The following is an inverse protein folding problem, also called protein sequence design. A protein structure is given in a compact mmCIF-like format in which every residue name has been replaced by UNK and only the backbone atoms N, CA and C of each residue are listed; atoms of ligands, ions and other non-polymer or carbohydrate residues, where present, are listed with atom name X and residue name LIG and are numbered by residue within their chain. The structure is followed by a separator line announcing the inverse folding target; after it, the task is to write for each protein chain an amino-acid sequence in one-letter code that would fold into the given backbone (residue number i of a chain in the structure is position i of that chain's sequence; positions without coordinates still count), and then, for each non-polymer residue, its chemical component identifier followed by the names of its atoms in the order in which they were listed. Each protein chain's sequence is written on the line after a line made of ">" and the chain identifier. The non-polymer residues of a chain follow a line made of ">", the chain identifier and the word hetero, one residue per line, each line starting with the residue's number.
data_IF_935385053830
#
_entry.id   IF_935385053830
#
_cell.length_a   1.000
_cell.length_b   1.000
_cell.length_c   1.000
_cell.angle_alpha   90.00
_cell.angle_beta   90.00
_cell.angle_gamma   90.00
#
_symmetry.space_group_name_H-M   'P 1'
#
loop_
_entity.id
_entity.type
_entity.pdbx_description
1 polymer ?
#
# COMPACT_ATOMS: atom_id res chain seq x y z
N UNK A 1 41.03 -20.63 55.52
CA UNK A 1 41.19 -18.82 54.81
C UNK A 1 39.69 -18.13 55.11
N UNK A 2 38.80 -18.20 54.15
CA UNK A 2 37.72 -17.45 53.79
C UNK A 2 37.20 -17.13 55.17
N UNK A 3 36.96 -17.69 56.06
CA UNK A 3 36.27 -17.61 57.67
C UNK A 3 37.21 -16.31 58.30
N UNK A 4 38.44 -16.78 58.63
CA UNK A 4 39.37 -15.88 59.40
C UNK A 4 39.05 -14.44 58.42
N UNK A 5 39.20 -14.17 57.30
CA UNK A 5 38.97 -13.24 56.45
C UNK A 5 37.99 -12.16 56.81
N UNK A 6 36.65 -13.30 56.71
CA UNK A 6 35.36 -12.48 57.47
C UNK A 6 35.32 -11.96 58.82
N UNK A 7 36.29 -12.72 59.88
CA UNK A 7 36.46 -12.30 61.34
C UNK A 7 37.16 -10.82 61.63
N UNK A 8 38.18 -10.70 60.12
CA UNK A 8 38.97 -9.09 60.51
C UNK A 8 38.02 -8.50 59.69
N UNK A 9 37.56 -8.75 58.65
CA UNK A 9 36.45 -7.74 57.88
C UNK A 9 35.33 -6.36 59.30
N UNK A 10 34.61 -8.23 59.64
CA UNK A 10 33.74 -7.75 61.11
C UNK A 10 34.57 -6.57 62.22
N UNK A 11 36.08 -7.23 62.64
CA UNK A 11 36.74 -6.50 63.48
C UNK A 11 37.17 -4.93 63.03
N UNK A 12 37.16 -4.98 61.75
CA UNK A 12 37.50 -3.39 61.36
C UNK A 12 36.58 -2.67 60.65
N UNK A 13 35.00 -3.32 60.42
CA UNK A 13 33.85 -2.41 60.68
C UNK A 13 33.64 -1.68 61.89
N UNK A 14 33.39 -2.29 62.94
CA UNK A 14 33.73 -1.67 64.12
C UNK A 14 34.65 -0.81 64.93
N UNK A 15 35.70 -0.75 64.42
CA UNK A 15 36.56 0.32 64.25
C UNK A 15 36.76 1.80 63.89
N UNK A 16 35.75 1.30 62.82
CA UNK A 16 35.42 2.41 62.09
C UNK A 16 34.07 3.24 61.96
N UNK A 17 33.50 2.49 63.04
CA UNK A 17 32.24 2.98 63.04
C UNK A 17 32.01 3.61 64.57
N UNK A 18 32.97 3.35 65.37
CA UNK A 18 33.11 4.26 66.83
C UNK A 18 33.48 5.87 66.81
N UNK A 19 32.55 6.52 67.50
CA UNK A 19 32.04 8.02 67.24
C UNK A 19 32.23 8.87 68.41
N UNK A 20 32.69 8.00 69.48
CA UNK A 20 32.76 8.83 70.70
C UNK A 20 34.18 9.16 71.18
N UNK A 21 34.31 10.07 71.47
CA UNK A 21 35.85 10.33 71.57
C UNK A 21 36.86 10.35 73.05
N UNK A 22 35.93 9.30 73.42
CA UNK A 22 36.14 9.25 74.84
C UNK A 22 37.58 8.42 75.13
N UNK A 23 38.17 7.51 74.39
CA UNK A 23 38.94 6.50 74.18
C UNK A 23 39.95 6.62 72.91
N UNK A 24 41.38 6.76 72.62
CA UNK A 24 42.05 6.06 71.74
C UNK A 24 41.55 5.26 70.73
N UNK A 25 41.64 5.23 69.57
CA UNK A 25 41.69 4.18 69.01
C UNK A 25 42.94 2.52 69.21
N UNK A 26 44.11 2.77 69.98
CA UNK A 26 44.95 2.29 70.30
C UNK A 26 44.04 1.33 71.78
N UNK A 27 43.59 2.12 72.61
CA UNK A 27 42.92 1.48 73.94
C UNK A 27 41.91 0.93 73.40
N UNK A 28 40.68 1.34 72.23
CA UNK A 28 40.08 0.37 71.31
C UNK A 28 40.28 -0.82 70.85
N UNK A 29 41.74 -1.17 70.36
CA UNK A 29 41.73 -1.91 69.27
C UNK A 29 42.70 -2.86 70.98
N UNK A 30 43.42 -2.52 71.69
CA UNK A 30 43.38 -3.25 73.21
C UNK A 30 42.03 -3.87 74.19
N UNK A 31 41.06 -3.11 73.73
CA UNK A 31 40.53 -4.10 74.63
C UNK A 31 39.43 -5.16 73.43
N UNK A 32 39.31 -5.00 72.52
CA UNK A 32 38.64 -5.45 71.23
C UNK A 32 40.00 -6.88 71.11
N UNK A 33 41.44 -6.93 71.07
CA UNK A 33 42.54 -8.03 71.26
C UNK A 33 43.49 -7.60 71.95
N UNK A 34 43.18 -7.56 73.43
CA UNK A 34 44.51 -7.61 74.08
C UNK A 34 45.72 -8.16 73.45
N UNK A 35 46.77 -7.57 73.96
CA UNK A 35 48.34 -7.82 73.51
C UNK A 35 48.43 -9.16 73.54
N UNK A 36 48.02 -10.08 75.27
CA UNK A 36 48.48 -11.23 75.34
C UNK A 36 46.73 -12.33 75.02
N UNK A 37 46.07 -11.63 73.85
CA UNK A 37 44.93 -12.93 73.38
C UNK A 37 46.04 -14.24 72.78
N UNK A 38 46.96 -14.04 71.94
CA UNK A 38 47.92 -14.90 71.55
C UNK A 38 48.25 -16.26 72.50
N UNK A 39 48.99 -15.83 73.47
CA UNK A 39 48.99 -16.15 74.83
C UNK A 39 47.72 -17.23 75.84
N UNK A 40 47.14 -15.96 75.97
CA UNK A 40 45.64 -16.50 76.74
C UNK A 40 45.38 -17.47 75.79
N UNK A 41 44.30 -17.98 74.34
CA UNK A 41 44.32 -18.31 73.48
C UNK A 41 45.29 -19.75 73.83
N UNK A 42 46.47 -19.72 73.42
CA UNK A 42 47.42 -20.92 73.50
C UNK A 42 47.36 -21.87 75.37
N UNK A 43 47.26 -20.69 76.31
CA UNK A 43 46.80 -21.01 77.34
C UNK A 43 45.30 -21.75 77.13
N UNK A 44 44.70 -21.45 76.93
CA UNK A 44 43.06 -21.94 76.73
C UNK A 44 43.12 -23.34 76.48
N UNK A 45 44.14 -23.39 74.87
CA UNK A 45 44.43 -23.98 74.06
C UNK A 45 44.95 -25.70 75.19
N UNK A 46 45.91 -25.12 75.63
CA UNK A 46 47.23 -25.64 76.89
C UNK A 46 46.05 -26.22 77.55
N UNK A 47 45.05 -25.49 78.69
CA UNK A 47 44.39 -25.72 79.51
C UNK A 47 43.01 -27.44 78.58
N UNK A 48 43.15 -26.97 77.58
CA UNK A 48 41.96 -27.90 76.29
C UNK A 48 43.00 -28.64 76.45
N UNK A 49 44.05 -29.29 75.71
CA UNK A 49 44.50 -30.58 75.40
C UNK A 49 44.76 -30.98 76.71
N UNK A 50 44.70 -30.32 78.11
CA UNK A 50 45.01 -31.22 79.20
C UNK A 50 43.67 -32.02 79.77
N UNK A 51 42.42 -30.86 79.90
CA UNK A 51 41.67 -31.38 79.97
C UNK A 51 40.41 -32.44 79.23
N UNK A 52 40.52 -32.15 77.73
CA UNK A 52 39.61 -32.84 76.81
C UNK A 52 40.20 -33.92 76.65
N UNK A 53 39.79 -35.32 76.97
CA UNK A 53 40.62 -36.16 76.55
C UNK A 53 40.86 -36.26 74.87
N UNK A 54 42.13 -36.68 74.52
CA UNK A 54 42.56 -36.85 73.38
C UNK A 54 41.29 -37.82 72.50
N UNK A 55 40.99 -36.95 71.55
CA UNK A 55 39.39 -38.18 70.95
C UNK A 55 39.93 -39.50 71.01
N UNK A 56 39.14 -40.12 71.76
CA UNK A 56 39.44 -41.64 71.68
C UNK A 56 39.45 -41.79 70.49
N UNK A 57 40.46 -42.96 69.90
CA UNK A 57 40.01 -43.62 68.72
C UNK A 57 39.01 -44.24 68.00
N UNK A 58 37.86 -44.45 69.20
CA UNK A 58 36.46 -44.66 69.19
C UNK A 58 35.58 -43.01 68.67
N UNK A 59 36.09 -42.18 69.33
CA UNK A 59 34.98 -40.82 69.14
C UNK A 59 35.64 -40.85 67.96
N UNK A 60 37.02 -40.50 67.19
CA UNK A 60 37.55 -40.21 65.75
C UNK A 60 36.85 -41.07 64.45
N UNK A 61 36.73 -42.12 64.73
CA UNK A 61 36.32 -43.55 64.24
C UNK A 61 34.43 -43.02 63.84
N UNK A 62 34.35 -42.59 64.76
CA UNK A 62 32.60 -42.49 65.03
C UNK A 62 32.22 -41.00 64.36
N UNK A 63 32.71 -39.69 64.52
CA UNK A 63 33.16 -38.72 63.63
C UNK A 63 33.63 -38.55 62.42
N UNK A 64 34.40 -39.70 62.01
CA UNK A 64 34.45 -39.70 60.42
C UNK A 64 33.22 -41.02 60.00
N UNK A 65 32.97 -41.94 60.30
CA UNK A 65 31.90 -42.54 60.60
C UNK A 65 30.36 -42.30 59.67
N UNK A 66 30.00 -40.86 60.58
CA UNK A 66 29.05 -39.73 60.68
C UNK A 66 28.82 -39.26 59.37
N UNK A 67 30.54 -38.76 59.09
CA UNK A 67 30.32 -37.99 58.35
C UNK A 67 31.04 -38.53 56.46
N UNK A 68 31.06 -39.85 56.61
CA UNK A 68 31.18 -41.12 56.00
C UNK A 68 29.34 -41.47 55.50
N UNK A 69 28.45 -41.27 56.10
CA UNK A 69 27.47 -41.72 55.75
C UNK A 69 26.13 -40.38 55.29
N UNK A 70 26.75 -39.53 55.90
CA UNK A 70 26.57 -37.87 55.31
C UNK A 70 26.89 -37.82 53.98
N UNK A 71 27.81 -38.09 53.54
CA UNK A 71 28.89 -37.73 52.10
C UNK A 71 28.48 -38.70 51.47
N UNK A 72 27.76 -40.08 51.58
CA UNK A 72 27.65 -41.30 51.10
C UNK A 72 25.91 -40.93 50.66
N UNK A 73 25.06 -40.51 51.44
CA UNK A 73 23.93 -39.74 51.42
C UNK A 73 23.66 -38.67 50.19
N UNK A 74 24.50 -37.82 50.31
CA UNK A 74 24.91 -36.75 49.25
C UNK A 74 25.15 -37.35 47.89
N UNK A 75 25.89 -38.18 47.69
CA UNK A 75 26.71 -39.16 46.38
C UNK A 75 25.41 -39.69 46.03
N UNK A 76 24.43 -40.76 46.84
CA UNK A 76 23.40 -40.88 46.09
C UNK A 76 22.43 -40.37 45.48
N UNK A 77 22.05 -39.10 45.97
CA UNK A 77 21.05 -38.32 45.87
C UNK A 77 21.56 -37.16 44.83
N UNK A 78 22.93 -37.00 44.05
CA UNK A 78 23.66 -36.60 43.65
C UNK A 78 23.52 -37.43 41.92
N UNK A 79 23.68 -38.99 42.50
CA UNK A 79 23.97 -40.08 41.47
C UNK A 79 22.10 -40.50 40.88
N UNK A 80 21.05 -39.86 42.01
CA UNK A 80 19.99 -40.08 41.04
C UNK A 80 19.58 -39.07 40.38
N UNK A 81 19.91 -37.64 41.17
CA UNK A 81 19.74 -36.11 39.91
C UNK A 81 20.07 -36.17 38.95
N UNK A 82 21.55 -36.78 38.83
CA UNK A 82 22.15 -36.87 37.57
C UNK A 82 21.37 -38.16 36.53
N UNK A 83 21.39 -39.26 37.03
CA UNK A 83 20.03 -40.10 36.08
C UNK A 83 18.63 -39.93 35.58
N UNK A 84 17.71 -38.84 36.68
CA UNK A 84 16.79 -38.07 36.26
C UNK A 84 16.88 -36.78 35.21
N UNK A 85 18.12 -36.10 35.18
CA UNK A 85 18.98 -35.13 34.49
C UNK A 85 19.02 -35.69 32.97
N UNK A 86 19.98 -36.70 32.95
CA UNK A 86 19.93 -37.83 31.99
C UNK A 86 18.84 -38.26 31.10
N UNK A 87 17.60 -38.87 31.82
CA UNK A 87 16.50 -38.99 31.60
C UNK A 87 15.32 -37.58 30.82
N UNK A 88 15.81 -36.56 31.26
CA UNK A 88 15.01 -35.28 31.38
C UNK A 88 15.74 -35.07 29.32
N UNK A 89 16.95 -34.94 29.57
CA UNK A 89 17.83 -34.43 28.69
C UNK A 89 17.92 -35.28 27.35
N UNK A 90 17.57 -36.91 27.33
CA UNK A 90 16.86 -37.59 26.52
C UNK A 90 15.44 -37.01 25.83
N UNK A 91 14.27 -37.18 26.55
CA UNK A 91 13.40 -36.81 26.69
C UNK A 91 13.17 -35.35 25.33
N UNK A 92 14.12 -34.35 26.25
CA UNK A 92 13.92 -33.18 25.82
C UNK A 92 14.87 -33.10 23.91
N UNK A 93 15.83 -33.78 24.26
CA UNK A 93 16.27 -33.97 22.81
C UNK A 93 15.63 -35.10 21.70
N UNK A 94 14.78 -35.55 22.01
CA UNK A 94 13.52 -36.32 21.08
C UNK A 94 12.88 -35.67 21.13
N UNK A 95 12.19 -35.06 22.02
CA UNK A 95 11.12 -33.65 21.57
C UNK A 95 11.75 -33.03 20.27
N UNK A 96 12.79 -32.26 21.03
CA UNK A 96 13.39 -31.33 19.94
C UNK A 96 13.24 -31.95 18.73
N UNK A 97 14.28 -32.93 18.17
CA UNK A 97 14.63 -33.69 17.08
C UNK A 97 12.72 -33.59 15.85
N UNK A 98 11.96 -34.42 16.98
CA UNK A 98 10.23 -34.54 16.64
C UNK A 98 9.86 -33.20 15.98
N UNK A 99 10.36 -32.36 16.68
CA UNK A 99 9.29 -30.90 16.52
C UNK A 99 10.00 -30.47 15.00
N UNK A 100 11.42 -30.70 15.55
CA UNK A 100 11.96 -30.15 13.84
C UNK A 100 12.35 -30.78 12.99
N UNK A 101 11.78 -31.94 12.56
CA UNK A 101 11.35 -32.90 11.85
C UNK A 101 9.59 -32.59 10.87
N UNK A 102 8.93 -32.14 12.34
CA UNK A 102 7.37 -32.23 12.14
C UNK A 102 7.18 -30.72 10.83
N UNK A 103 8.15 -29.70 11.94
CA UNK A 103 7.93 -28.22 11.60
C UNK A 103 8.84 -28.09 9.63
N UNK A 104 10.16 -28.31 9.67
CA UNK A 104 10.47 -28.98 8.47
C UNK A 104 9.61 -29.44 7.39
N UNK A 105 9.24 -30.49 7.68
CA UNK A 105 7.84 -31.64 6.76
C UNK A 105 7.25 -30.40 5.86
N UNK A 106 6.67 -29.66 7.11
CA UNK A 106 5.63 -28.69 6.88
C UNK A 106 5.88 -27.61 6.28
N UNK A 107 7.13 -26.96 6.64
CA UNK A 107 7.58 -25.85 5.92
C UNK A 107 8.43 -26.30 4.25
N UNK A 108 8.54 -27.34 4.24
CA UNK A 108 9.23 -27.87 2.60
C UNK A 108 7.87 -28.06 2.07
N UNK A 109 6.51 -28.49 2.32
CA UNK A 109 5.52 -28.65 1.53
C UNK A 109 5.08 -27.43 1.42
N UNK A 110 4.96 -26.24 2.10
CA UNK A 110 4.21 -24.93 2.31
C UNK A 110 5.13 -24.63 0.80
N UNK A 111 6.70 -24.42 1.03
CA UNK A 111 7.36 -23.87 0.20
C UNK A 111 7.38 -24.60 -1.78
N UNK A 112 7.04 -25.79 -1.25
CA UNK A 112 7.08 -26.39 -2.67
C UNK A 112 5.46 -26.06 -3.34
N UNK A 113 4.45 -25.94 -2.61
CA UNK A 113 3.24 -25.31 -3.33
C UNK A 113 3.14 -24.00 -3.52
N UNK A 114 3.93 -22.77 -2.89
CA UNK A 114 4.29 -21.75 -2.92
C UNK A 114 4.56 -21.65 -3.97
N UNK A 115 6.29 -22.14 -4.50
CA UNK A 115 6.42 -22.07 -5.55
C UNK A 115 6.39 -22.60 -6.94
N UNK A 116 5.44 -23.56 -6.62
CA UNK A 116 4.84 -23.69 -8.00
C UNK A 116 3.88 -23.14 -8.32
N UNK A 117 3.03 -22.47 -7.58
CA UNK A 117 1.67 -21.21 -7.73
C UNK A 117 2.84 -20.40 -8.53
N UNK A 118 3.69 -20.13 -7.77
CA UNK A 118 4.51 -18.49 -8.08
C UNK A 118 4.84 -19.09 -9.87
N UNK A 119 5.30 -19.88 -9.83
CA UNK A 119 5.83 -20.36 -11.58
C UNK A 119 4.85 -20.34 -12.58
N UNK A 120 4.01 -21.38 -12.13
CA UNK A 120 2.33 -20.90 -12.84
C UNK A 120 2.10 -19.34 -13.07
N UNK A 121 1.80 -18.95 -11.91
CA UNK A 121 1.46 -17.08 -12.46
C UNK A 121 2.07 -16.39 -13.55
N UNK A 122 3.64 -16.58 -13.26
CA UNK A 122 4.83 -16.11 -13.85
C UNK A 122 4.91 -16.36 -15.15
N UNK A 123 4.29 -17.86 -15.64
CA UNK A 123 4.63 -18.41 -17.17
C UNK A 123 2.98 -17.52 -17.55
N UNK A 124 1.77 -17.13 -16.78
CA UNK A 124 0.61 -16.68 -17.50
C UNK A 124 0.97 -15.17 -17.76
N UNK A 125 1.53 -14.54 -17.00
CA UNK A 125 2.01 -13.17 -17.20
C UNK A 125 2.80 -12.68 -18.02
N UNK A 126 4.36 -13.64 -18.79
CA UNK A 126 5.17 -13.60 -19.58
C UNK A 126 4.48 -14.13 -20.75
N UNK A 127 3.62 -14.80 -21.01
CA UNK A 127 3.40 -15.89 -21.87
C UNK A 127 4.38 -16.78 -22.28
N UNK A 128 4.42 -16.81 -23.79
CA UNK A 128 5.81 -17.47 -24.42
C UNK A 128 7.16 -16.87 -23.86
N UNK A 129 7.29 -16.48 -23.71
CA UNK A 129 8.54 -15.24 -23.10
C UNK A 129 9.46 -15.80 -22.20
N UNK A 130 8.66 -16.72 -21.52
CA UNK A 130 9.13 -17.60 -20.06
C UNK A 130 8.40 -18.96 -19.92
N UNK A 131 7.84 -19.70 -20.79
CA UNK A 131 7.63 -21.22 -20.72
C UNK A 131 8.06 -22.00 -20.23
N UNK A 132 9.82 -21.80 -20.11
CA UNK A 132 10.12 -22.93 -19.66
C UNK A 132 10.73 -22.12 -18.25
N UNK A 133 10.56 -21.33 -17.76
CA UNK A 133 10.40 -20.62 -16.64
C UNK A 133 10.71 -22.22 -15.20
N UNK A 134 11.50 -21.66 -14.65
CA UNK A 134 11.66 -22.05 -12.65
C UNK A 134 12.73 -21.77 -12.12
N UNK A 135 11.59 -21.80 -11.07
CA UNK A 135 12.26 -20.96 -9.70
C UNK A 135 12.56 -22.39 -8.57
N UNK A 136 13.46 -22.30 -7.75
CA UNK A 136 13.64 -22.96 -6.21
C UNK A 136 13.79 -22.08 -5.12
N UNK A 137 12.53 -22.28 -4.21
CA UNK A 137 12.59 -22.03 -3.08
C UNK A 137 13.44 -22.84 -2.04
N UNK A 138 14.51 -22.73 -1.14
CA UNK A 138 15.12 -23.47 -0.60
C UNK A 138 15.19 -23.05 0.92
N UNK A 139 14.92 -23.71 1.75
CA UNK A 139 15.46 -23.04 3.23
C UNK A 139 16.78 -22.54 3.35
N UNK A 140 17.19 -21.25 3.91
CA UNK A 140 18.75 -21.36 4.45
C UNK A 140 18.44 -20.73 5.33
N UNK A 141 18.98 -21.42 6.63
CA UNK A 141 19.02 -21.00 8.15
C UNK A 141 18.06 -20.20 8.44
N UNK A 142 17.55 -19.20 8.70
CA UNK A 142 16.59 -18.09 9.03
C UNK A 142 16.14 -17.52 7.73
N UNK A 143 16.09 -17.74 6.91
CA UNK A 143 15.73 -17.17 5.28
C UNK A 143 15.69 -18.17 4.84
N UNK A 144 14.60 -17.57 3.84
CA UNK A 144 14.57 -18.39 2.53
C UNK A 144 15.46 -18.09 1.01
N UNK A 145 15.71 -19.01 0.63
CA UNK A 145 17.19 -18.58 -1.03
C UNK A 145 15.67 -18.71 -1.56
N UNK A 146 15.73 -17.88 -2.54
CA UNK A 146 15.12 -17.89 -3.76
C UNK A 146 16.47 -17.96 -5.03
N UNK A 147 16.21 -18.53 -6.03
CA UNK A 147 16.62 -18.59 -7.29
C UNK A 147 15.61 -18.64 -8.43
N UNK A 148 15.93 -18.25 -8.93
CA UNK A 148 15.04 -18.44 -10.63
C UNK A 148 16.22 -18.56 -11.69
N UNK A 149 15.24 -19.61 -12.74
CA UNK A 149 16.02 -19.47 -14.34
C UNK A 149 16.46 -18.22 -15.28
N UNK A 150 17.16 -18.29 -15.58
CA UNK A 150 17.66 -16.87 -16.90
C UNK A 150 18.04 -17.74 -18.03
N UNK A 151 17.03 -17.92 -19.00
CA UNK A 151 16.73 -18.06 -20.42
C UNK A 151 17.11 -19.62 -20.29
N UNK A 152 17.37 -20.94 -18.90
CA UNK A 152 18.63 -22.33 -19.43
C UNK A 152 19.82 -21.81 -19.21
N UNK A 153 20.08 -20.97 -18.41
CA UNK A 153 21.61 -20.56 -18.17
C UNK A 153 22.11 -21.13 -16.75
N UNK A 154 21.00 -21.42 -15.75
CA UNK A 154 20.83 -22.25 -14.78
C UNK A 154 20.09 -20.67 -13.77
N UNK A 155 19.93 -21.26 -12.54
CA UNK A 155 18.94 -20.65 -11.70
C UNK A 155 19.79 -19.66 -10.48
N UNK A 156 19.70 -17.94 -10.56
CA UNK A 156 20.12 -17.06 -10.05
C UNK A 156 18.95 -16.41 -9.18
N UNK A 157 20.12 -15.57 -8.06
CA UNK A 157 18.91 -14.27 -7.69
C UNK A 157 18.41 -13.53 -8.45
N UNK A 158 16.87 -13.71 -8.23
CA UNK A 158 15.87 -12.45 -9.44
C UNK A 158 16.74 -11.31 -9.38
N UNK A 159 17.91 -10.85 -8.41
CA UNK A 159 17.98 -9.24 -8.66
C UNK A 159 19.57 -9.21 -9.37
N UNK A 160 19.36 -10.27 -9.54
CA UNK A 160 21.23 -10.64 -10.50
C UNK A 160 21.24 -10.29 -12.03
N UNK A 161 20.04 -11.25 -12.69
CA UNK A 161 20.04 -10.85 -13.83
C UNK A 161 18.90 -10.25 -14.44
N UNK A 162 17.89 -10.09 -14.20
CA UNK A 162 16.32 -9.75 -14.32
C UNK A 162 16.14 -8.24 -14.23
N UNK A 163 15.75 -7.82 -15.45
CA UNK A 163 15.55 -6.22 -15.55
C UNK A 163 14.41 -5.85 -14.22
N UNK A 164 14.14 -4.74 -13.99
CA UNK A 164 13.25 -4.48 -12.86
C UNK A 164 11.75 -4.41 -12.96
N UNK A 165 11.05 -4.99 -14.21
CA UNK A 165 9.65 -5.24 -14.41
C UNK A 165 9.82 -6.79 -14.51
N UNK A 166 10.95 -7.38 -14.34
CA UNK A 166 10.76 -8.63 -14.46
C UNK A 166 10.62 -8.58 -12.62
N UNK A 167 11.46 -8.26 -12.25
CA UNK A 167 11.95 -7.89 -10.54
C UNK A 167 10.02 -7.88 -10.14
N UNK A 168 9.84 -6.68 -10.72
CA UNK A 168 8.25 -6.60 -10.14
C UNK A 168 7.26 -7.39 -10.17
N UNK A 169 7.06 -8.05 -11.51
CA UNK A 169 6.47 -9.24 -11.84
C UNK A 169 6.79 -10.08 -10.95
N UNK A 170 8.03 -10.81 -10.47
CA UNK A 170 7.95 -11.69 -9.84
C UNK A 170 7.68 -11.34 -8.57
N UNK A 171 7.85 -10.33 -7.99
CA UNK A 171 7.20 -9.64 -6.85
C UNK A 171 5.71 -9.94 -6.09
N UNK A 172 5.02 -9.28 -7.69
CA UNK A 172 3.65 -9.49 -7.03
C UNK A 172 3.30 -10.78 -7.64
N UNK A 173 3.73 -11.77 -8.59
CA UNK A 173 3.40 -13.18 -8.76
C UNK A 173 3.60 -13.96 -7.11
N UNK A 174 4.66 -14.02 -6.38
CA UNK A 174 4.82 -14.15 -5.12
C UNK A 174 4.03 -13.74 -4.24
N UNK A 175 3.59 -12.39 -3.99
CA UNK A 175 2.74 -11.82 -3.41
C UNK A 175 1.10 -12.56 -3.44
N UNK A 176 0.45 -12.58 -4.67
CA UNK A 176 -0.59 -13.11 -4.98
C UNK A 176 -0.56 -14.75 -4.42
N UNK A 177 0.31 -15.63 -4.69
CA UNK A 177 0.15 -16.78 -4.76
C UNK A 177 0.31 -16.85 -2.70
N UNK A 178 1.53 -15.68 -2.22
CA UNK A 178 1.31 -15.63 -0.64
C UNK A 178 -0.12 -15.61 -0.15
N UNK A 179 -0.86 -14.59 -0.78
CA UNK A 179 -2.25 -14.32 -0.58
C UNK A 179 -2.84 -15.11 -0.65
N UNK A 180 -3.21 -16.16 -1.87
CA UNK A 180 -3.82 -17.48 -1.74
C UNK A 180 -3.26 -18.20 -0.50
N UNK A 181 -2.45 -18.85 -0.50
CA UNK A 181 -1.62 -19.39 0.48
C UNK A 181 -1.71 -19.72 1.81
N UNK A 182 -1.16 -18.17 2.63
CA UNK A 182 -1.36 -18.45 3.47
C UNK A 182 -2.26 -17.68 4.09
N UNK A 183 -3.67 -17.35 3.53
CA UNK A 183 -4.71 -16.20 3.96
C UNK A 183 -5.92 -17.26 3.86
N UNK A 184 -5.63 -18.23 3.11
CA UNK A 184 -6.67 -19.07 2.35
C UNK A 184 -7.96 -18.51 2.17
N UNK A 185 -8.91 -19.21 2.89
CA UNK A 185 -10.61 -18.42 2.99
C UNK A 185 -10.40 -16.83 4.12
N UNK A 186 -9.73 -17.11 4.98
CA UNK A 186 -9.90 -16.30 6.09
C UNK A 186 -10.00 -14.68 5.53
N UNK A 187 -9.17 -14.26 4.90
CA UNK A 187 -8.66 -12.54 4.18
C UNK A 187 -9.12 -12.93 2.53
N UNK A 188 -9.82 -12.37 2.46
CA UNK A 188 -10.26 -12.70 0.38
C UNK A 188 -10.21 -11.10 -0.20
N UNK A 189 -9.38 -10.06 0.84
CA UNK A 189 -9.22 -8.90 0.38
C UNK A 189 -7.38 -8.97 -0.18
N UNK A 190 -6.94 -8.41 -0.91
CA UNK A 190 -6.06 -7.59 -1.90
C UNK A 190 -5.59 -6.32 -1.84
N UNK A 191 -4.45 -5.77 -1.55
CA UNK A 191 -4.59 -4.00 -1.79
C UNK A 191 -3.05 -3.82 -2.33
N UNK A 192 -3.19 -2.96 -3.56
CA UNK A 192 -2.24 -3.03 -4.10
C UNK A 192 -1.90 -1.61 -4.57
N UNK A 193 -1.11 -1.27 -4.15
CA UNK A 193 -0.70 0.27 -4.11
C UNK A 193 0.81 0.70 -5.10
N UNK A 194 0.48 1.10 -6.28
CA UNK A 194 1.11 1.68 -7.37
C UNK A 194 2.16 0.75 -7.86
N UNK A 195 1.82 -0.53 -7.75
CA UNK A 195 2.66 -1.42 -7.87
C UNK A 195 3.56 -2.19 -9.39
N UNK A 196 2.93 -1.42 -10.47
CA UNK A 196 2.85 -1.94 -11.66
C UNK A 196 4.03 -0.65 -12.45
N UNK A 197 4.55 -0.17 -11.98
CA UNK A 197 5.29 1.49 -12.53
C UNK A 197 6.27 0.89 -13.52
N UNK A 198 6.82 -0.54 -13.29
CA UNK A 198 8.11 -0.61 -14.17
C UNK A 198 7.82 -1.62 -15.24
N UNK A 199 6.63 -2.17 -15.57
CA UNK A 199 6.01 -2.80 -16.03
C UNK A 199 5.71 -2.17 -17.07
N UNK A 200 5.53 -3.42 -18.13
CA UNK A 200 5.53 -2.92 -19.41
C UNK A 200 3.76 -2.99 -19.62
N UNK A 201 3.12 -2.37 -20.95
CA UNK A 201 1.96 -2.38 -21.36
C UNK A 201 1.56 -4.02 -21.71
N UNK A 202 2.55 -4.25 -22.38
CA UNK A 202 2.21 -5.82 -22.51
C UNK A 202 1.89 -6.92 -21.85
N UNK A 203 3.24 -6.77 -20.83
CA UNK A 203 3.14 -7.47 -19.46
C UNK A 203 1.77 -7.20 -18.34
N UNK A 204 1.42 -5.96 -18.42
CA UNK A 204 0.49 -5.34 -17.57
C UNK A 204 -0.59 -5.80 -17.99
N UNK A 205 -1.34 -6.28 -19.20
CA UNK A 205 -2.57 -7.28 -19.84
C UNK A 205 -2.45 -8.41 -19.24
N UNK A 206 -0.83 -9.31 -18.96
CA UNK A 206 -0.57 -10.51 -18.10
C UNK A 206 -1.18 -10.58 -17.01
N UNK A 207 -0.91 -9.35 -16.26
CA UNK A 207 -1.53 -9.04 -14.74
C UNK A 207 -3.17 -8.60 -14.89
N UNK A 208 -3.58 -8.12 -16.09
CA UNK A 208 -5.06 -8.34 -16.20
C UNK A 208 -5.75 -9.48 -16.24
N UNK A 209 -4.96 -10.35 -17.28
CA UNK A 209 -5.62 -11.82 -17.22
C UNK A 209 -5.51 -12.92 -15.69
N UNK A 210 -4.72 -12.95 -14.73
CA UNK A 210 -4.70 -12.75 -13.69
C UNK A 210 -5.42 -12.50 -12.81
N UNK A 211 -5.60 -11.47 -12.53
CA UNK A 211 -6.35 -10.75 -11.63
C UNK A 211 -8.16 -11.32 -11.85
N UNK A 212 -8.17 -11.68 -13.30
CA UNK A 212 -9.63 -12.04 -13.36
C UNK A 212 -10.08 -13.33 -13.62
N UNK A 213 -9.10 -14.64 -14.02
CA UNK A 213 -8.83 -15.64 -14.41
C UNK A 213 -8.36 -16.89 -12.85
N UNK A 214 -7.22 -15.85 -12.45
CA UNK A 214 -6.78 -16.59 -11.49
C UNK A 214 -7.41 -16.38 -9.73
N UNK A 215 -7.97 -15.31 -9.86
CA UNK A 215 -8.25 -14.54 -8.60
C UNK A 215 -9.70 -13.85 -9.17
N UNK A 216 -11.18 -14.79 -9.36
CA UNK A 216 -12.41 -14.33 -9.70
C UNK A 216 -13.18 -14.08 -7.70
N UNK A 217 -12.65 -14.80 -6.84
CA UNK A 217 -12.95 -14.92 -5.61
C UNK A 217 -12.59 -13.61 -4.76
N UNK A 218 -11.41 -13.05 -5.12
CA UNK A 218 -10.84 -12.00 -4.33
C UNK A 218 -11.31 -10.65 -4.76
N UNK A 219 -11.57 -10.00 -3.57
CA UNK A 219 -11.56 -8.66 -3.67
C UNK A 219 -10.22 -7.87 -3.47
N UNK A 220 -10.02 -6.67 -4.74
CA UNK A 220 -9.20 -6.28 -5.30
C UNK A 220 -9.35 -4.68 -4.68
N UNK A 221 -8.51 -3.68 -4.11
CA UNK A 221 -8.35 -2.77 -4.08
C UNK A 221 -6.65 -1.97 -4.83
N UNK A 222 -7.22 -1.53 -5.80
CA UNK A 222 -5.64 -0.92 -6.60
C UNK A 222 -5.62 0.56 -6.17
N UNK A 223 -4.78 1.05 -5.85
CA UNK A 223 -4.11 2.23 -6.15
C UNK A 223 -3.51 3.01 -7.16
N UNK A 224 -3.58 3.55 -7.64
CA UNK A 224 -2.30 4.07 -8.52
C UNK A 224 -2.40 5.60 -9.16
N UNK A 225 -1.22 6.29 -9.69
CA UNK A 225 -1.12 7.52 -10.29
C UNK A 225 -0.99 6.86 -11.51
N UNK A 226 -0.75 6.05 -12.18
CA UNK A 226 -0.84 5.92 -13.65
C UNK A 226 -2.40 5.70 -14.23
N UNK A 227 -2.82 6.85 -15.23
CA UNK A 227 -3.74 6.83 -16.08
C UNK A 227 -4.12 5.75 -16.82
N UNK A 228 -2.48 5.35 -17.44
CA UNK A 228 -2.64 4.06 -18.58
C UNK A 228 -2.85 3.13 -17.88
N UNK A 229 -2.64 2.62 -16.35
CA UNK A 229 -2.87 1.52 -16.12
C UNK A 229 -4.25 1.51 -15.43
N UNK A 230 -5.02 2.28 -15.33
CA UNK A 230 -6.51 2.67 -14.98
C UNK A 230 -7.10 2.12 -16.57
N UNK A 231 -6.71 2.63 -17.28
CA UNK A 231 -7.25 2.58 -18.59
C UNK A 231 -7.40 1.39 -19.39
N UNK A 232 -6.01 0.41 -18.71
CA UNK A 232 -5.91 -0.53 -19.36
C UNK A 232 -7.01 -2.06 -18.53
N UNK A 233 -6.96 -1.54 -17.52
CA UNK A 233 -8.16 -2.67 -16.18
C UNK A 233 -9.15 -2.15 -17.06
N UNK A 234 -9.82 -1.05 -17.15
CA UNK A 234 -11.20 -0.37 -17.97
C UNK A 234 -10.93 -1.79 -19.18
N UNK A 235 -9.82 -1.42 -20.46
CA UNK A 235 -10.32 -1.81 -21.46
C UNK A 235 -9.99 -3.51 -21.39
N UNK A 236 -9.29 -3.82 -20.89
CA UNK A 236 -9.18 -5.38 -20.05
C UNK A 236 -10.45 -5.92 -19.44
N UNK A 237 -11.50 -4.92 -19.09
CA UNK A 237 -12.85 -5.20 -18.41
C UNK A 237 -12.46 -5.98 -17.12
N UNK A 238 -11.54 -5.71 -16.42
CA UNK A 238 -11.38 -6.16 -14.77
C UNK A 238 -11.93 -5.26 -14.12
N UNK A 239 -12.46 -3.95 -14.21
CA UNK A 239 -13.17 -3.27 -13.59
C UNK A 239 -13.86 -2.46 -14.72
N UNK A 240 -15.11 -1.86 -13.83
CA UNK A 240 -16.28 -1.03 -14.57
C UNK A 240 -16.25 0.40 -14.16
N UNK A 241 -16.51 1.02 -15.13
CA UNK A 241 -16.42 2.33 -15.20
C UNK A 241 -16.74 3.23 -13.70
N UNK A 242 -17.95 2.33 -12.61
CA UNK A 242 -18.40 3.23 -11.55
C UNK A 242 -17.47 2.27 -10.21
N UNK A 243 -16.70 1.88 -10.70
CA UNK A 243 -15.70 0.98 -9.55
C UNK A 243 -14.50 2.14 -9.07
N UNK A 244 -14.17 3.06 -10.10
CA UNK A 244 -13.13 3.80 -10.15
C UNK A 244 -13.29 5.12 -9.79
N UNK A 245 -12.60 5.18 -8.72
CA UNK A 245 -12.55 6.52 -7.82
C UNK A 245 -11.52 7.53 -8.47
N UNK A 246 -11.42 8.52 -9.17
CA UNK A 246 -10.18 9.41 -9.17
C UNK A 246 -10.37 10.73 -8.27
N UNK A 247 -9.21 10.33 -7.25
CA UNK A 247 -9.23 11.65 -6.44
C UNK A 247 -8.06 12.88 -7.57
N UNK A 248 -8.83 14.00 -6.80
CA UNK A 248 -8.05 15.41 -7.82
C UNK A 248 -8.05 16.09 -6.23
N UNK A 249 -7.03 17.03 -6.52
CA UNK A 249 -6.85 18.31 -5.71
C UNK A 249 -6.29 17.62 -4.58
N UNK A 250 -4.97 18.29 -3.60
CA UNK A 250 -4.99 18.13 -2.30
C UNK A 250 -4.98 19.16 -1.46
N UNK A 251 -5.38 19.46 -0.16
CA UNK A 251 -5.24 20.74 0.44
C UNK A 251 -5.44 20.08 2.13
N UNK A 252 -4.54 20.79 2.60
CA UNK A 252 -4.32 20.45 3.82
C UNK A 252 -5.92 20.76 5.00
N UNK A 253 -6.49 21.65 4.34
CA UNK A 253 -7.91 21.90 5.73
C UNK A 253 -8.99 21.22 4.24
N UNK A 254 -8.98 20.60 3.42
CA UNK A 254 -10.20 19.73 2.69
C UNK A 254 -9.96 18.33 2.52
N UNK A 255 -8.25 17.77 2.76
CA UNK A 255 -8.23 16.62 2.47
C UNK A 255 -7.98 16.34 1.08
N UNK A 256 -8.12 15.42 0.09
CA UNK A 256 -8.04 14.72 -1.05
C UNK A 256 -9.42 15.35 -1.63
N UNK A 257 -9.72 15.40 -2.61
CA UNK A 257 -11.26 15.63 -3.30
C UNK A 257 -11.08 14.11 -4.07
N UNK A 258 -12.88 13.87 -4.38
CA UNK A 258 -12.99 12.78 -5.09
C UNK A 258 -14.37 13.50 -5.95
N UNK A 259 -14.09 13.26 -7.40
CA UNK A 259 -15.36 13.68 -8.17
C UNK A 259 -16.15 12.02 -8.84
N UNK A 260 -17.37 11.91 -8.07
CA UNK A 260 -18.14 11.24 -9.02
C UNK A 260 -18.41 11.75 -10.14
N UNK A 261 -18.11 11.50 -11.72
CA UNK A 261 -18.09 12.04 -12.85
C UNK A 261 -19.87 11.77 -13.04
N UNK A 262 -20.54 10.98 -12.29
CA UNK A 262 -21.99 10.79 -12.46
C UNK A 262 -23.07 11.72 -11.85
N UNK A 263 -22.09 12.61 -10.66
CA UNK A 263 -22.85 13.01 -9.72
C UNK A 263 -22.52 14.68 -9.90
N UNK A 264 -23.74 15.06 -10.82
CA UNK A 264 -23.79 16.30 -11.06
C UNK A 264 -22.91 17.68 -10.70
N UNK A 265 -21.89 18.12 -11.57
CA UNK A 265 -21.17 18.98 -11.02
C UNK A 265 -22.07 20.52 -10.49
N UNK A 266 -23.14 20.52 -10.77
CA UNK A 266 -24.07 21.64 -10.90
C UNK A 266 -24.26 21.72 -8.74
N UNK A 267 -24.67 20.60 -8.49
CA UNK A 267 -25.39 20.54 -7.46
C UNK A 267 -24.22 21.03 -5.91
N UNK A 268 -22.73 20.50 -6.15
CA UNK A 268 -22.05 21.02 -5.34
C UNK A 268 -21.76 22.76 -5.29
N UNK A 269 -21.64 23.46 -6.98
CA UNK A 269 -21.25 25.02 -7.10
C UNK A 269 -22.67 25.01 -6.52
N UNK A 270 -23.79 24.80 -6.79
CA UNK A 270 -25.37 25.60 -5.91
C UNK A 270 -24.80 25.99 -4.42
N UNK A 271 -24.60 24.74 -3.58
CA UNK A 271 -23.99 24.86 -2.41
C UNK A 271 -23.28 25.71 -1.74
N UNK A 272 -22.13 26.24 -2.91
CA UNK A 272 -21.38 27.01 -2.27
C UNK A 272 -21.82 28.21 -2.45
N UNK A 273 -22.71 28.54 -3.71
CA UNK A 273 -23.34 29.79 -4.27
C UNK A 273 -23.90 30.33 -2.93
N UNK A 274 -24.52 29.21 -2.21
CA UNK A 274 -26.07 29.72 -0.91
C UNK A 274 -24.85 30.06 0.04
N UNK A 275 -23.90 29.22 0.57
CA UNK A 275 -22.92 29.34 1.45
C UNK A 275 -22.25 30.93 1.08
N UNK A 276 -22.57 31.80 0.03
CA UNK A 276 -21.67 32.73 -0.40
C UNK A 276 -20.03 32.58 -0.72
N UNK A 277 -19.69 31.40 -0.89
CA UNK A 277 -18.13 31.31 -0.98
C UNK A 277 -18.26 31.28 -2.57
N UNK A 278 -18.06 32.44 -3.23
CA UNK A 278 -17.84 32.29 -4.50
C UNK A 278 -16.67 31.85 -5.31
N UNK A 279 -15.33 32.55 -4.57
CA UNK A 279 -14.34 31.70 -5.20
C UNK A 279 -14.25 30.02 -5.10
N UNK A 280 -14.79 29.56 -4.06
CA UNK A 280 -14.96 27.95 -4.35
C UNK A 280 -15.95 27.48 -5.60
N UNK A 281 -16.98 27.77 -5.31
CA UNK A 281 -18.04 27.72 -6.76
C UNK A 281 -17.58 28.00 -7.92
N UNK A 282 -16.59 29.52 -8.10
CA UNK A 282 -16.16 29.37 -9.53
C UNK A 282 -15.08 28.61 -9.72
N UNK A 283 -14.11 28.23 -8.99
CA UNK A 283 -13.14 27.01 -9.15
C UNK A 283 -13.83 25.70 -9.48
N UNK A 284 -14.44 25.25 -8.74
CA UNK A 284 -15.10 24.29 -9.52
C UNK A 284 -15.92 24.20 -10.10
N UNK A 285 -16.41 25.44 -10.91
CA UNK A 285 -17.09 25.36 -12.14
C UNK A 285 -16.04 25.44 -13.26
N UNK A 286 -14.99 25.82 -13.73
CA UNK A 286 -14.22 26.18 -13.88
C UNK A 286 -13.53 24.65 -14.28
N UNK A 287 -12.91 24.26 -13.39
CA UNK A 287 -12.81 22.65 -13.81
C UNK A 287 -13.65 21.44 -13.84
N UNK A 288 -14.68 21.76 -13.50
CA UNK A 288 -16.06 20.92 -14.42
C UNK A 288 -15.51 21.24 -15.65
N UNK A 289 -15.85 22.26 -16.12
CA UNK A 289 -15.93 22.62 -17.44
C UNK A 289 -14.56 22.24 -18.35
N UNK A 290 -13.54 22.06 -17.73
CA UNK A 290 -12.21 21.63 -18.28
C UNK A 290 -12.27 20.27 -18.32
N UNK A 291 -12.82 19.52 -17.35
CA UNK A 291 -12.93 18.16 -17.37
C UNK A 291 -14.08 17.52 -18.63
N UNK A 292 -15.11 18.33 -18.88
CA UNK A 292 -16.58 17.65 -19.16
C UNK A 292 -15.70 18.63 -20.82
N UNK A 293 -15.26 19.69 -21.24
CA UNK A 293 -14.83 19.73 -22.66
C UNK A 293 -13.47 18.57 -23.26
N UNK A 294 -12.82 18.59 -21.97
CA UNK A 294 -11.69 17.10 -22.40
C UNK A 294 -12.12 16.11 -22.76
N UNK A 295 -13.27 15.79 -21.84
CA UNK A 295 -14.04 14.07 -21.96
C UNK A 295 -14.92 14.62 -23.65
N UNK A 296 -15.50 15.60 -23.92
CA UNK A 296 -16.45 16.34 -25.41
C UNK A 296 -15.05 16.12 -26.82
N UNK A 297 -13.96 16.76 -26.52
CA UNK A 297 -13.12 16.85 -27.50
C UNK A 297 -12.11 15.61 -27.52
N UNK A 298 -12.14 14.61 -26.64
CA UNK A 298 -12.21 13.15 -26.99
C UNK A 298 -13.07 12.65 -27.81
N UNK A 299 -14.39 12.26 -27.63
CA UNK A 299 -15.45 11.62 -27.92
C UNK A 299 -15.63 11.85 -28.91
N UNK A 300 -15.55 13.36 -29.50
CA UNK A 300 -15.82 14.09 -31.03
C UNK A 300 -14.89 13.54 -31.36
N UNK A 301 -13.78 13.58 -31.33
CA UNK A 301 -12.19 13.25 -31.82
C UNK A 301 -11.70 15.08 -32.57
N UNK A 302 -12.20 15.43 -31.46
CA UNK A 302 -11.39 17.17 -32.00
C UNK A 302 -10.24 17.57 -31.51
N UNK A 303 -9.44 18.11 -32.80
CA UNK A 303 -7.87 18.29 -32.85
C UNK A 303 -7.74 19.74 -31.78
N UNK A 304 -7.23 19.52 -30.91
CA UNK A 304 -6.17 20.05 -29.59
C UNK A 304 -5.09 20.63 -29.92
N UNK A 305 -4.36 21.80 -29.89
CA UNK A 305 -3.15 22.16 -29.73
C UNK A 305 -2.09 21.23 -28.48
N UNK A 306 -1.72 20.08 -29.10
CA UNK A 306 -0.86 19.44 -28.78
C UNK A 306 0.32 20.20 -27.23
N UNK A 307 0.33 19.87 -26.69
CA UNK A 307 1.50 20.72 -25.06
C UNK A 307 2.52 19.25 -24.38
N UNK A 308 3.45 19.30 -24.64
CA UNK A 308 4.17 18.58 -24.01
C UNK A 308 4.32 18.34 -22.90
N UNK A 309 4.18 19.60 -21.81
CA UNK A 309 3.67 19.12 -20.58
C UNK A 309 2.64 18.81 -19.88
N UNK A 310 1.23 18.51 -20.76
CA UNK A 310 0.15 17.80 -20.73
C UNK A 310 -0.46 18.62 -19.87
N UNK A 311 -0.18 20.36 -19.74
CA UNK A 311 -1.19 20.95 -18.65
C UNK A 311 -2.10 22.03 -20.32
N UNK A 312 -3.20 21.75 -20.23
CA UNK A 312 -4.40 22.63 -20.54
C UNK A 312 -5.23 23.03 -19.49
N UNK A 313 -5.68 24.11 -20.59
CA UNK A 313 -6.41 25.16 -19.61
C UNK A 313 -7.90 25.23 -20.31
N UNK A 314 -8.94 25.65 -19.71
CA UNK A 314 -10.40 25.59 -20.46
C UNK A 314 -10.67 26.15 -21.67
N UNK A 315 -9.58 27.22 -21.65
CA UNK A 315 -9.44 27.80 -23.34
C UNK A 315 -9.00 26.71 -24.71
N UNK A 316 -8.20 25.93 -24.24
CA UNK A 316 -7.75 24.92 -25.20
C UNK A 316 -8.70 23.66 -25.93
N UNK A 317 -9.55 23.72 -25.09
CA UNK A 317 -10.66 22.60 -24.84
C UNK A 317 -12.18 23.20 -25.46
N UNK A 318 -12.73 24.59 -24.59
CA UNK A 318 -13.91 24.93 -24.60
C UNK A 318 -13.85 25.61 -26.69
N UNK A 319 -13.02 26.68 -27.01
CA UNK A 319 -13.21 26.97 -28.21
C UNK A 319 -13.50 26.15 -29.13
N UNK A 320 -12.57 24.86 -29.26
CA UNK A 320 -12.44 23.97 -30.47
C UNK A 320 -13.65 23.49 -30.16
N UNK A 321 -14.08 23.00 -29.18
CA UNK A 321 -15.10 22.06 -28.77
C UNK A 321 -16.88 22.85 -29.36
N UNK A 322 -16.79 23.91 -29.29
CA UNK A 322 -17.87 24.68 -30.03
C UNK A 322 -17.35 25.22 -31.13
N UNK A 323 -16.92 25.28 -31.64
CA UNK A 323 -15.87 25.71 -33.20
C UNK A 323 -16.61 24.12 -33.66
N UNK A 324 -16.30 22.70 -33.26
CA UNK A 324 -16.41 21.66 -34.27
C UNK A 324 -17.97 20.93 -34.11
N UNK A 325 -18.73 21.43 -32.82
CA UNK A 325 -19.82 21.09 -32.86
C UNK A 325 -20.66 22.31 -33.40
N UNK A 326 -20.62 23.21 -34.03
CA UNK A 326 -21.26 23.81 -35.16
C UNK A 326 -20.62 23.87 -36.61
N UNK A 327 -19.40 23.08 -36.77
CA UNK A 327 -19.04 22.30 -37.87
C UNK A 327 -19.95 21.52 -37.93
N UNK A 328 -20.35 20.12 -37.06
CA UNK A 328 -21.03 19.38 -36.97
C UNK A 328 -22.62 19.59 -37.70
N UNK A 329 -23.05 20.72 -37.07
CA UNK A 329 -24.54 20.75 -37.39
C UNK A 329 -24.62 21.39 -39.22
N UNK A 330 -23.56 21.73 -39.44
CA UNK A 330 -23.32 22.70 -40.96
C UNK A 330 -23.21 21.21 -41.48
N UNK A 331 -22.03 20.56 -41.16
CA UNK A 331 -21.82 19.24 -41.96
C UNK A 331 -23.62 18.43 -42.03
N UNK A 332 -24.11 18.20 -41.21
CA UNK A 332 -25.71 17.60 -40.73
C UNK A 332 -26.43 18.22 -41.30
N UNK A 333 -26.48 19.42 -41.35
CA UNK A 333 -27.68 19.69 -42.70
C UNK A 333 -27.25 19.80 -43.88
N UNK A 334 -26.09 19.78 -44.62
CA UNK A 334 -25.44 19.65 -46.07
C UNK A 334 -26.36 18.05 -46.09
N UNK A 335 -25.91 17.23 -45.11
CA UNK A 335 -26.22 15.88 -45.70
C UNK A 335 -27.67 15.62 -45.32
N UNK A 336 -28.24 15.85 -44.98
CA UNK A 336 -29.69 16.07 -44.79
C UNK A 336 -30.19 16.30 -45.77
N UNK A 337 -29.79 17.81 -46.34
CA UNK A 337 -30.14 18.28 -47.68
C UNK A 337 -29.68 17.40 -48.81
N UNK A 338 -28.63 16.43 -49.13
CA UNK A 338 -28.46 16.03 -49.54
C UNK A 338 -29.28 14.35 -50.06
N UNK A 339 -29.69 13.96 -48.42
CA UNK A 339 -30.81 13.44 -48.53
C UNK A 339 -31.95 13.06 -49.09
N UNK A 340 -32.82 14.09 -48.74
CA UNK A 340 -34.19 14.80 -48.96
C UNK A 340 -34.59 14.17 -47.66
N UNK A 341 -34.19 14.38 -46.33
CA UNK A 341 -34.15 14.09 -44.89
C UNK A 341 -34.88 15.50 -44.35
N UNK A 342 -36.40 15.90 -44.32
CA UNK A 342 -36.69 17.12 -43.88
C UNK A 342 -36.51 16.73 -42.07
N UNK A 343 -37.12 16.13 -41.90
CA UNK A 343 -37.02 15.74 -40.37
C UNK A 343 -35.80 16.08 -39.52
N UNK A 344 -35.16 15.37 -40.20
CA UNK A 344 -33.61 16.02 -39.68
C UNK A 344 -33.33 16.96 -39.89
N UNK A 345 -33.29 18.22 -41.26
CA UNK A 345 -32.96 19.29 -41.48
C UNK A 345 -33.38 19.74 -40.55
N UNK A 346 -34.88 20.18 -40.07
CA UNK A 346 -35.95 20.83 -38.78
C UNK A 346 -35.37 20.55 -37.55
N UNK A 347 -35.00 19.50 -37.28
CA UNK A 347 -34.28 19.57 -36.18
C UNK A 347 -33.25 20.22 -35.89
N UNK A 348 -32.22 19.94 -37.19
CA UNK A 348 -30.74 20.46 -36.72
C UNK A 348 -31.26 21.94 -37.17
N UNK A 349 -31.97 22.52 -37.85
CA UNK A 349 -32.27 24.08 -38.01
C UNK A 349 -33.08 24.59 -36.46
N UNK A 350 -33.97 24.21 -35.77
CA UNK A 350 -34.17 24.30 -34.36
C UNK A 350 -32.83 23.89 -33.78
N UNK A 351 -31.98 22.88 -33.60
CA UNK A 351 -30.83 23.32 -32.69
C UNK A 351 -29.70 24.05 -32.85
N UNK A 352 -29.25 24.42 -34.59
CA UNK A 352 -28.63 25.45 -34.87
C UNK A 352 -29.13 27.06 -33.93
N UNK A 353 -30.34 27.12 -34.25
CA UNK A 353 -30.78 28.40 -33.69
C UNK A 353 -30.86 28.09 -32.03
N UNK A 354 -31.28 27.37 -31.15
CA UNK A 354 -30.60 27.22 -30.09
C UNK A 354 -29.32 27.33 -29.55
N UNK A 355 -28.48 26.81 -30.41
CA UNK A 355 -26.97 26.84 -30.12
C UNK A 355 -26.53 28.61 -30.65
N UNK A 356 -27.08 29.01 -31.44
CA UNK A 356 -26.98 30.21 -31.73
C UNK A 356 -27.15 31.53 -30.28
N UNK A 357 -27.91 31.41 -29.92
CA UNK A 357 -28.85 31.85 -28.72
C UNK A 357 -27.60 31.78 -27.42
N UNK A 358 -27.37 30.51 -27.22
CA UNK A 358 -26.48 29.50 -26.17
C UNK A 358 -25.37 30.44 -26.13
N UNK A 359 -24.45 30.50 -27.53
CA UNK A 359 -23.07 30.72 -27.77
C UNK A 359 -23.08 31.96 -27.94
N UNK A 360 -24.11 32.90 -27.96
CA UNK A 360 -24.42 34.18 -27.66
C UNK A 360 -24.15 34.58 -26.34
N UNK A 361 -25.12 34.06 -25.10
CA UNK A 361 -25.15 34.37 -23.83
C UNK A 361 -24.10 33.87 -23.53
N UNK A 362 -23.24 32.65 -23.70
CA UNK A 362 -21.86 31.95 -22.82
C UNK A 362 -20.71 33.22 -23.60
N UNK A 363 -21.11 33.49 -24.62
CA UNK A 363 -19.68 34.71 -24.88
C UNK A 363 -19.93 35.95 -24.33
N UNK A 364 -21.18 36.61 -24.16
CA UNK A 364 -21.81 37.94 -23.40
C UNK A 364 -21.01 38.07 -21.82
N UNK A 365 -21.29 36.78 -21.38
CA UNK A 365 -20.69 36.09 -20.05
C UNK A 365 -19.20 35.76 -20.78
N UNK A 366 -18.72 35.76 -21.43
CA UNK A 366 -17.03 35.64 -21.62
C UNK A 366 -16.82 36.71 -21.33
N UNK A 367 -17.16 38.02 -21.68
CA UNK A 367 -16.63 39.38 -21.71
C UNK A 367 -15.79 39.60 -19.89
N UNK A 368 -16.99 38.98 -19.42
CA UNK A 368 -16.71 39.30 -18.13
C UNK A 368 -15.49 38.38 -17.75
N UNK A 369 -15.18 37.61 -18.49
CA UNK A 369 -13.96 36.33 -18.59
C UNK A 369 -12.62 36.81 -19.16
N UNK A 370 -12.35 37.48 -19.69
CA UNK A 370 -11.46 38.15 -20.96
C UNK A 370 -11.00 39.29 -20.38
N UNK A 371 -11.42 39.70 -19.72
CA UNK A 371 -10.84 41.15 -18.36
C UNK A 371 -9.41 40.20 -17.30
N UNK A 372 -10.19 38.88 -17.43
CA UNK A 372 -8.81 37.86 -16.15
C UNK A 372 -8.43 36.51 -17.05
N UNK A 373 -8.43 36.54 -18.42
CA UNK A 373 -7.65 35.44 -18.70
C UNK A 373 -6.39 34.92 -18.33
N UNK A 374 -5.90 36.45 -18.19
CA UNK A 374 -4.49 36.52 -17.59
C UNK A 374 -4.35 36.44 -15.74
N UNK A 375 -4.68 36.60 -15.41
CA UNK A 375 -5.22 36.75 -13.65
C UNK A 375 -6.28 36.56 -12.98
N UNK A 376 -6.07 35.47 -12.04
CA UNK A 376 -6.90 34.79 -11.02
C UNK A 376 -8.46 35.21 -10.41
N UNK A 377 -9.06 36.34 -11.29
CA UNK A 377 -9.81 37.01 -10.90
C UNK A 377 -11.66 36.05 -11.00
N UNK A 378 -12.22 35.45 -10.74
CA UNK A 378 -13.00 34.91 -10.42
C UNK A 378 -13.80 34.45 -8.72
N UNK A 379 -12.67 34.64 -8.10
CA UNK A 379 -12.76 35.15 -6.79
C UNK A 379 -13.63 36.25 -6.13
N UNK A 380 -13.25 37.36 -7.31
CA UNK A 380 -14.25 38.84 -6.58
C UNK A 380 -15.57 38.53 -7.23
N UNK A 381 -15.84 38.34 -8.03
CA UNK A 381 -17.09 38.05 -8.15
C UNK A 381 -18.18 38.12 -6.75
N UNK A 382 -19.68 38.83 -6.89
CA UNK A 382 -20.42 38.23 -6.03
C UNK A 382 -21.57 37.26 -6.59
N UNK A 383 -22.31 36.48 -5.52
CA UNK A 383 -23.33 35.50 -6.02
C UNK A 383 -23.93 36.00 -7.27
N UNK A 384 -24.20 37.05 -7.25
CA UNK A 384 -25.56 37.80 -8.60
C UNK A 384 -24.16 37.69 -9.87
N UNK A 385 -23.08 38.06 -9.81
CA UNK A 385 -22.27 38.26 -10.91
C UNK A 385 -21.83 36.49 -11.51
N UNK A 386 -21.93 35.47 -10.66
CA UNK A 386 -21.62 34.16 -10.82
C UNK A 386 -22.98 33.59 -11.28
N UNK A 387 -23.59 34.07 -10.57
CA UNK A 387 -25.05 32.57 -10.81
C UNK A 387 -25.33 32.24 -12.70
N UNK A 388 -25.80 33.88 -13.40
CA UNK A 388 -25.58 33.99 -14.58
C UNK A 388 -24.52 32.89 -15.24
N UNK A 389 -23.80 33.29 -14.94
CA UNK A 389 -22.49 32.56 -15.46
C UNK A 389 -22.70 31.30 -15.53
N UNK A 390 -23.14 29.85 -14.37
CA UNK A 390 -23.14 29.20 -14.03
C UNK A 390 -24.27 28.63 -15.10
N UNK A 391 -25.62 28.87 -14.86
CA UNK A 391 -26.78 28.78 -15.88
C UNK A 391 -26.63 29.08 -17.29
N UNK A 392 -25.33 29.65 -17.96
CA UNK A 392 -25.00 29.82 -19.48
C UNK A 392 -24.29 28.66 -19.61
N UNK A 393 -23.34 28.47 -18.69
CA UNK A 393 -22.19 27.08 -19.14
C UNK A 393 -22.88 26.08 -18.62
N UNK A 394 -24.68 25.85 -18.08
CA UNK A 394 -24.65 24.86 -17.69
C UNK A 394 -25.78 24.66 -19.10
N UNK A 395 -26.60 25.48 -19.74
CA UNK A 395 -26.84 25.39 -21.03
C UNK A 395 -26.00 24.64 -22.19
N UNK A 396 -24.89 25.36 -22.14
CA UNK A 396 -23.96 25.11 -23.18
C UNK A 396 -23.52 23.50 -22.95
N UNK A 397 -22.81 23.09 -22.02
CA UNK A 397 -23.08 21.76 -21.73
C UNK A 397 -24.02 20.52 -22.15
N UNK A 398 -25.46 21.01 -22.01
CA UNK A 398 -26.40 20.22 -22.44
C UNK A 398 -26.59 20.42 -23.86
N UNK A 399 -25.99 21.33 -25.05
CA UNK A 399 -25.54 21.05 -26.24
C UNK A 399 -24.96 20.15 -26.73
N UNK A 400 -24.08 18.92 -25.42
CA UNK A 400 -23.00 17.68 -26.19
C UNK A 400 -23.97 16.70 -25.70
N UNK A 401 -25.08 16.71 -24.91
CA UNK A 401 -25.46 15.85 -23.99
C UNK A 401 -27.13 15.12 -24.56
N UNK A 402 -27.43 13.92 -24.80
CA UNK A 402 -28.27 13.65 -25.53
C UNK A 402 -29.96 13.84 -24.32
N UNK A 403 -30.97 14.75 -24.95
CA UNK A 403 -32.00 15.01 -23.88
C UNK A 403 -32.31 13.56 -23.55
N UNK A 404 -32.71 12.98 -24.41
CA UNK A 404 -33.91 11.62 -23.93
C UNK A 404 -32.63 10.72 -23.05
N UNK A 405 -31.04 10.43 -23.15
CA UNK A 405 -30.43 9.47 -22.43
C UNK A 405 -29.95 10.49 -21.32
N UNK A 406 -29.66 11.21 -21.20
CA UNK A 406 -28.16 12.18 -20.88
C UNK A 406 -26.92 11.78 -21.06
N UNK A 407 -26.61 11.07 -21.91
CA UNK A 407 -25.69 10.50 -22.30
C UNK A 407 -24.77 11.61 -23.31
N UNK A 408 -23.36 11.45 -23.59
CA UNK A 408 -22.68 12.60 -24.26
C UNK A 408 -22.33 12.35 -25.55
N UNK A 409 -22.35 13.11 -27.04
CA UNK A 409 -23.10 12.38 -27.61
C UNK A 409 -21.05 12.03 -28.51
N UNK A 410 -20.92 11.44 -29.66
CA UNK A 410 -19.31 10.68 -29.86
C UNK A 410 -19.69 11.18 -31.56
N UNK A 411 -19.03 10.88 -31.90
CA UNK A 411 -18.23 10.62 -33.19
C UNK A 411 -17.88 9.19 -33.45
N UNK A 412 -18.85 8.77 -34.19
CA UNK A 412 -18.19 7.80 -34.97
C UNK A 412 -17.91 7.38 -35.94
N UNK A 413 -16.75 7.12 -36.65
CA UNK A 413 -15.93 6.43 -37.80
C UNK A 413 -15.83 5.27 -38.12
N UNK A 414 -16.13 5.49 -39.77
CA UNK A 414 -15.72 4.28 -40.85
C UNK A 414 -14.40 4.62 -41.29
N UNK A 415 -13.46 3.72 -42.06
CA UNK A 415 -11.91 4.32 -42.25
C UNK A 415 -11.40 5.68 -42.10
N UNK A 416 -11.36 5.58 -40.34
CA UNK A 416 -10.88 6.42 -39.80
C UNK A 416 -11.48 8.08 -40.42
N UNK A 417 -12.54 7.63 -41.28
CA UNK A 417 -13.36 9.19 -41.60
C UNK A 417 -14.43 9.34 -41.21
N UNK A 418 -14.94 10.53 -40.23
CA UNK A 418 -16.21 10.88 -39.51
C UNK A 418 -17.20 10.23 -40.59
N UNK A 419 -18.23 10.09 -40.05
CA UNK A 419 -20.00 9.51 -40.62
C UNK A 419 -20.55 9.79 -39.90
N UNK A 420 -20.95 9.43 -38.99
CA UNK A 420 -22.32 10.11 -37.72
C UNK A 420 -21.62 10.47 -36.36
N UNK A 421 -22.20 11.39 -36.01
CA UNK A 421 -22.53 11.59 -34.33
C UNK A 421 -23.60 11.06 -33.63
N UNK A 422 -23.75 10.35 -32.55
CA UNK A 422 -24.62 9.96 -32.37
C UNK A 422 -24.50 9.78 -30.19
N UNK A 423 -25.46 9.41 -29.81
CA UNK A 423 -25.25 9.18 -28.74
C UNK A 423 -25.67 7.37 -28.14
N UNK A 424 -25.25 6.90 -26.92
CA UNK A 424 -25.60 5.57 -27.06
C UNK A 424 -26.93 4.79 -27.05
N UNK A 425 -28.56 5.79 -26.64
CA UNK A 425 -29.76 5.16 -26.65
C UNK A 425 -30.16 5.80 -28.14
N UNK A 426 -29.40 6.09 -29.25
CA UNK A 426 -29.62 6.21 -31.05
C UNK A 426 -30.64 7.52 -30.90
N UNK A 427 -31.09 8.23 -29.99
CA UNK A 427 -32.16 9.41 -29.99
C UNK A 427 -31.42 10.55 -30.93
N UNK A 428 -30.05 10.66 -30.67
CA UNK A 428 -29.23 11.37 -31.59
C UNK A 428 -28.65 11.03 -32.19
N UNK A 429 -28.90 11.05 -33.67
CA UNK A 429 -28.07 10.11 -34.85
C UNK A 429 -27.84 10.99 -36.12
N UNK A 430 -26.90 11.93 -36.26
CA UNK A 430 -26.59 12.83 -37.05
C UNK A 430 -25.57 12.35 -38.13
N UNK A 431 -26.47 12.00 -39.34
CA UNK A 431 -25.40 11.79 -40.20
C UNK A 431 -24.49 13.05 -41.17
N UNK A 432 -23.46 12.83 -41.33
CA UNK A 432 -22.40 13.46 -41.75
C UNK A 432 -21.76 13.36 -43.22
N UNK A 433 -22.25 12.29 -43.67
CA UNK A 433 -21.83 12.02 -45.30
C UNK A 433 -23.01 12.75 -46.02
N UNK A 434 -22.43 12.92 -47.33
CA UNK A 434 -23.52 13.23 -48.41
C UNK A 434 -24.02 12.57 -49.18
N UNK A 435 -25.14 12.05 -49.78
CA UNK A 435 -25.42 11.29 -50.87
C UNK A 435 -24.27 11.75 -52.09
N UNK A 436 -23.29 10.08 -51.94
CA UNK A 436 -22.65 10.28 -53.58
C UNK A 436 -23.70 9.88 -54.48
N UNK A 437 -23.73 10.95 -55.25
CA UNK A 437 -23.95 10.48 -56.79
C UNK A 437 -23.70 9.85 -57.63
#
# INVERSE_FOLDING_TARGET
>A
CLRLQKLRDLLSDVLNKYIESQFSQEMIQKMLAPDNIAESLQNILSIIKKRVPKTSPEQYAWDNLTRLEEDLKIYENAQNKNLLAKINFEKADLLSNSFQQAKDNILINLYEEIRDRFVELYKILHGNDENNFSAKLEPEKAGLKMEVDFHGYGTHPPHALHSEGHQDSMGICLYLTLAEKVHGDLIDLVILDDVVMSIDAEHRRGICNILKECFPNKQFFITTHDKTWTNQLKFERVLDSKEIIEFYNWNISTGPLYMDFEVDIWEPIEKDLEKNDVPSAASRLRRGLEQFFGSICNDLCIPVIYKLNGRYELGDFLIPAMNEYRSIIKKGKASARSWDNEELLDSLENIDSTRGQIYGRTHAEQWTLNANVHYNNWANFSVNDLHPVVEAFQDLCLLFLCPSCGGMIYLAKQNLKPVIVRCNCGNVSWNLIKKNN
#
